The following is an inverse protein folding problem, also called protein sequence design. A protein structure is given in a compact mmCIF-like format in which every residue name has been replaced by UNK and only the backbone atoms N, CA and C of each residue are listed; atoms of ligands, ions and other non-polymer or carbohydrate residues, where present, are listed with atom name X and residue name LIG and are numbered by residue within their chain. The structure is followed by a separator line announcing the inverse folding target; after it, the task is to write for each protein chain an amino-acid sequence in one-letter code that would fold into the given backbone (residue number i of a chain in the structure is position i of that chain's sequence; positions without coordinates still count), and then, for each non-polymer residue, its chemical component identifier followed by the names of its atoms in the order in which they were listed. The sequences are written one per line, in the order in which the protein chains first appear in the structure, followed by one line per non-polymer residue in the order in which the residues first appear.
data_IF_300219174115
#
_entry.id   IF_300219174115
#
_cell.length_a   1.000
_cell.length_b   1.000
_cell.length_c   1.000
_cell.angle_alpha   90.00
_cell.angle_beta   90.00
_cell.angle_gamma   90.00
#
_symmetry.space_group_name_H-M   'P 1'
#
loop_
_entity.id
_entity.type
_entity.pdbx_description
1 polymer ?
#
# COMPACT_ATOMS: atom_id res chain seq x y z
N UNK A 1 55.89 22.99 -66.88
CA UNK A 1 55.99 21.45 -67.28
C UNK A 1 54.47 20.93 -66.08
N UNK A 2 53.43 21.12 -67.05
CA UNK A 2 52.22 20.78 -66.56
C UNK A 2 52.43 18.89 -66.67
N UNK A 3 51.98 18.54 -64.68
CA UNK A 3 51.93 17.28 -65.21
C UNK A 3 51.29 16.52 -63.94
N UNK A 4 49.74 15.82 -63.86
CA UNK A 4 49.55 14.95 -62.83
C UNK A 4 49.08 14.84 -61.46
N UNK A 5 48.18 14.87 -61.25
CA UNK A 5 47.50 14.58 -59.78
C UNK A 5 46.49 15.39 -59.70
N UNK A 6 45.59 16.18 -60.33
CA UNK A 6 44.48 15.74 -60.55
C UNK A 6 43.83 14.49 -60.44
N UNK A 7 43.20 14.13 -59.63
CA UNK A 7 43.01 12.43 -59.75
C UNK A 7 43.86 11.82 -57.89
N UNK A 8 43.84 11.91 -57.10
CA UNK A 8 43.50 10.96 -56.36
C UNK A 8 42.80 11.99 -54.36
N UNK A 9 42.50 13.23 -54.60
CA UNK A 9 42.60 13.21 -52.95
C UNK A 9 41.36 14.14 -53.07
N UNK A 10 40.42 13.93 -53.83
CA UNK A 10 38.76 14.67 -54.43
C UNK A 10 37.57 13.87 -52.98
N UNK A 11 38.75 12.59 -51.88
CA UNK A 11 37.54 12.19 -51.79
C UNK A 11 37.71 12.47 -49.53
N UNK A 12 38.82 13.15 -49.43
CA UNK A 12 38.76 12.78 -47.63
C UNK A 12 39.19 14.04 -46.91
N UNK A 13 39.32 15.17 -47.94
CA UNK A 13 39.76 16.24 -47.00
C UNK A 13 38.85 17.67 -47.14
N UNK A 14 37.80 17.49 -47.41
CA UNK A 14 36.94 18.95 -47.43
C UNK A 14 35.67 18.43 -46.46
N UNK A 15 35.58 17.13 -45.61
CA UNK A 15 34.61 16.62 -44.99
C UNK A 15 34.68 16.81 -43.69
N UNK A 16 35.63 17.34 -43.20
CA UNK A 16 36.44 17.29 -41.63
C UNK A 16 36.29 18.56 -40.87
N UNK A 17 36.26 19.96 -41.30
CA UNK A 17 36.56 21.09 -41.34
C UNK A 17 36.01 22.43 -41.34
N UNK A 18 34.51 22.59 -40.42
CA UNK A 18 34.00 23.43 -40.81
C UNK A 18 32.59 23.21 -39.54
N UNK A 19 33.38 23.81 -38.64
CA UNK A 19 32.12 23.75 -37.34
C UNK A 19 31.19 25.03 -37.79
N UNK A 20 29.96 25.05 -36.68
CA UNK A 20 29.15 25.49 -36.54
C UNK A 20 27.49 25.59 -37.28
N UNK A 21 27.11 24.87 -37.04
CA UNK A 21 25.72 24.25 -37.27
C UNK A 21 24.71 24.40 -36.21
N UNK A 22 24.00 25.83 -36.41
CA UNK A 22 22.83 25.58 -36.27
C UNK A 22 22.30 26.00 -35.08
N UNK A 23 22.15 27.13 -34.70
CA UNK A 23 21.42 27.87 -33.52
C UNK A 23 19.79 28.50 -34.26
N UNK A 24 18.80 27.55 -33.75
CA UNK A 24 17.29 28.78 -33.81
C UNK A 24 16.19 27.74 -32.81
N UNK A 25 16.18 28.13 -32.16
CA UNK A 25 15.01 27.80 -30.71
C UNK A 25 13.72 27.53 -31.57
N UNK A 26 12.83 26.46 -31.29
CA UNK A 26 11.82 26.50 -31.42
C UNK A 26 10.52 25.58 -30.75
N UNK A 27 9.91 25.74 -29.90
CA UNK A 27 8.78 25.59 -29.36
C UNK A 27 8.21 23.86 -28.74
N UNK A 28 8.73 23.03 -27.93
CA UNK A 28 7.43 22.65 -27.44
C UNK A 28 5.91 22.02 -27.70
N UNK A 29 6.62 20.84 -27.77
CA UNK A 29 5.64 19.46 -27.99
C UNK A 29 6.08 18.24 -26.86
N UNK A 30 5.82 17.99 -25.71
CA UNK A 30 6.53 16.81 -24.84
C UNK A 30 4.81 16.22 -25.17
N UNK A 31 4.39 15.03 -26.08
CA UNK A 31 3.51 14.26 -26.03
C UNK A 31 3.97 13.61 -24.63
N UNK A 32 3.01 13.68 -24.00
CA UNK A 32 2.73 12.80 -22.65
C UNK A 32 2.42 11.67 -22.78
N UNK A 33 3.08 10.35 -22.83
CA UNK A 33 2.66 9.53 -22.89
C UNK A 33 2.18 8.68 -21.64
N UNK A 34 1.08 8.20 -22.05
CA UNK A 34 0.70 7.64 -20.15
C UNK A 34 1.48 6.30 -20.36
N UNK A 35 2.33 6.61 -19.02
CA UNK A 35 3.16 5.49 -18.69
C UNK A 35 2.26 4.70 -17.87
N UNK A 36 1.84 3.26 -18.68
CA UNK A 36 1.08 2.67 -17.46
C UNK A 36 1.32 2.50 -16.24
N UNK A 37 0.52 3.15 -15.23
CA UNK A 37 0.53 2.57 -14.12
C UNK A 37 -0.11 1.54 -14.19
N UNK A 38 0.63 0.23 -14.00
CA UNK A 38 0.07 -1.26 -14.21
C UNK A 38 -1.04 -1.25 -13.02
N UNK A 39 -2.31 -0.91 -13.05
CA UNK A 39 -3.37 -1.12 -12.45
C UNK A 39 -3.07 -1.94 -11.15
N UNK A 40 -2.76 -1.59 -10.12
CA UNK A 40 -2.98 -2.48 -9.06
C UNK A 40 -3.72 -3.04 -8.77
N UNK A 41 -4.13 -4.72 -9.20
CA UNK A 41 -5.38 -5.20 -9.30
C UNK A 41 -5.83 -4.93 -7.83
N UNK A 42 -6.90 -4.04 -7.59
CA UNK A 42 -7.93 -3.84 -6.79
C UNK A 42 -8.66 -4.87 -6.19
N UNK A 43 -7.91 -5.63 -4.89
CA UNK A 43 -8.65 -6.83 -4.86
C UNK A 43 -10.13 -6.46 -4.09
N UNK A 44 -11.40 -7.09 -4.49
CA UNK A 44 -12.68 -6.45 -4.90
C UNK A 44 -12.57 -6.36 -3.23
N UNK A 45 -12.83 -4.83 -3.27
CA UNK A 45 -12.68 -4.80 -1.34
C UNK A 45 -13.97 -5.61 -1.16
N UNK A 46 -13.81 -6.57 0.05
CA UNK A 46 -15.10 -7.69 0.57
C UNK A 46 -15.96 -7.04 0.82
N UNK A 47 -17.36 -7.72 0.54
CA UNK A 47 -18.93 -6.81 1.08
C UNK A 47 -18.95 -6.85 2.70
N UNK A 48 -18.61 -7.40 3.28
CA UNK A 48 -18.29 -7.26 5.15
C UNK A 48 -17.34 -6.21 5.45
N UNK A 49 -16.65 -5.89 4.55
CA UNK A 49 -16.10 -4.42 4.40
C UNK A 49 -17.08 -3.31 4.91
N UNK A 50 -18.38 -3.30 3.97
CA UNK A 50 -19.32 -2.52 4.29
C UNK A 50 -18.84 -0.78 4.03
N UNK A 51 -17.83 -0.82 3.07
CA UNK A 51 -17.25 0.36 2.44
C UNK A 51 -16.36 1.49 3.73
N UNK A 52 -16.14 0.77 4.79
CA UNK A 52 -14.75 0.65 5.43
C UNK A 52 -13.77 0.28 4.96
N UNK A 53 -12.49 1.74 5.54
CA UNK A 53 -11.36 1.69 4.66
C UNK A 53 -10.68 0.36 5.19
N UNK A 54 -9.77 0.11 3.89
CA UNK A 54 -9.41 -1.42 4.08
C UNK A 54 -7.88 -0.96 4.34
N UNK A 55 -7.17 -2.16 4.92
CA UNK A 55 -5.53 -2.60 5.06
C UNK A 55 -5.21 -3.71 5.20
N UNK A 56 -4.35 -3.38 4.15
CA UNK A 56 -3.28 -5.08 4.43
C UNK A 56 -2.56 -5.53 5.54
N UNK A 57 -3.01 -6.54 5.84
CA UNK A 57 -2.60 -7.07 7.45
C UNK A 57 -0.67 -6.83 7.70
N UNK A 58 -0.05 -7.40 6.04
CA UNK A 58 1.20 -7.18 6.39
C UNK A 58 1.22 -5.35 6.56
N UNK A 59 0.61 -4.34 6.37
CA UNK A 59 0.69 -2.67 6.66
C UNK A 59 0.05 -2.55 7.72
N UNK A 60 -0.39 -3.19 8.59
CA UNK A 60 -0.54 -3.06 9.74
C UNK A 60 0.79 -2.67 10.66
N UNK A 61 0.37 -2.32 11.95
CA UNK A 61 1.84 -2.38 13.16
C UNK A 61 2.28 -3.37 13.19
N UNK A 62 3.23 -3.59 13.53
CA UNK A 62 4.01 -4.60 13.95
C UNK A 62 3.15 -5.32 15.02
N UNK A 63 2.74 -4.73 15.86
CA UNK A 63 2.10 -5.07 17.23
C UNK A 63 0.94 -6.08 17.16
N UNK A 64 0.33 -5.11 16.01
CA UNK A 64 -0.94 -5.76 15.31
C UNK A 64 -1.00 -6.92 14.61
N UNK A 65 0.60 -6.92 13.64
CA UNK A 65 0.52 -8.29 12.97
C UNK A 65 0.95 -9.51 13.96
N UNK A 66 1.68 -9.04 15.40
CA UNK A 66 1.83 -9.86 16.21
C UNK A 66 0.68 -10.59 17.14
N UNK A 67 -0.38 -9.76 17.12
CA UNK A 67 -1.61 -10.24 17.85
C UNK A 67 -2.19 -11.51 16.74
N UNK A 68 -2.57 -10.43 15.50
CA UNK A 68 -3.18 -11.35 14.31
C UNK A 68 -2.58 -12.67 14.23
N UNK A 69 -1.07 -13.09 14.96
CA UNK A 69 -0.51 -14.25 14.67
C UNK A 69 -0.82 -15.22 16.03
N UNK A 70 -0.97 -14.76 17.06
CA UNK A 70 -1.89 -15.16 18.14
C UNK A 70 -3.67 -15.36 18.25
N UNK A 71 -3.90 -14.57 17.47
CA UNK A 71 -5.06 -14.84 16.98
C UNK A 71 -5.54 -16.43 16.48
N UNK A 72 -4.58 -16.60 15.43
CA UNK A 72 -4.10 -18.01 14.20
C UNK A 72 -3.53 -18.73 15.02
N UNK A 73 -2.96 -18.77 16.07
CA UNK A 73 -2.52 -19.93 17.47
C UNK A 73 -3.39 -20.32 18.38
N UNK A 74 -4.46 -19.33 18.52
CA UNK A 74 -5.71 -19.70 19.76
C UNK A 74 -5.00 -19.18 20.73
N UNK A 75 -3.82 -18.28 20.71
CA UNK A 75 -3.40 -17.82 22.08
C UNK A 75 -1.91 -18.26 22.47
N UNK A 76 -1.33 -18.45 23.68
CA UNK A 76 -1.73 -17.73 24.71
C UNK A 76 -2.25 -16.12 24.21
N UNK A 77 -2.85 -15.65 25.24
CA UNK A 77 -3.32 -13.92 24.91
C UNK A 77 -2.43 -13.22 26.42
N UNK A 78 -1.89 -12.06 25.79
CA UNK A 78 -1.34 -11.10 27.31
C UNK A 78 -2.14 -10.77 27.69
N UNK A 79 -3.12 -10.38 27.42
CA UNK A 79 -4.85 -9.70 28.03
C UNK A 79 -5.79 -10.67 28.74
N UNK A 80 -6.19 -10.61 30.26
CA UNK A 80 -7.29 -11.32 30.35
C UNK A 80 -8.81 -10.79 29.49
N UNK A 81 -8.62 -9.76 28.70
CA UNK A 81 -10.22 -9.11 28.14
C UNK A 81 -9.55 -9.79 26.45
N UNK A 82 -8.67 -10.46 26.48
CA UNK A 82 -8.41 -11.27 24.80
C UNK A 82 -9.06 -11.60 24.86
N UNK A 83 -9.54 -12.71 23.30
CA UNK A 83 -10.46 -13.25 23.34
C UNK A 83 -12.27 -13.06 23.73
N UNK A 84 -12.56 -12.03 24.74
CA UNK A 84 -13.87 -12.09 24.93
C UNK A 84 -14.27 -11.19 24.17
N UNK A 85 -16.13 -11.33 24.41
CA UNK A 85 -16.96 -11.02 23.37
C UNK A 85 -17.35 -9.56 23.08
N UNK A 86 -16.66 -8.97 21.66
CA UNK A 86 -16.95 -7.47 21.39
C UNK A 86 -18.53 -7.34 21.35
N UNK A 87 -19.08 -6.42 22.14
CA UNK A 87 -20.78 -6.01 22.07
C UNK A 87 -21.55 -5.68 21.12
N UNK A 88 -20.12 -4.32 20.20
CA UNK A 88 -20.63 -3.80 19.12
C UNK A 88 -21.87 -2.77 19.38
N UNK A 89 -21.95 -2.28 20.60
CA UNK A 89 -23.07 -1.77 21.34
C UNK A 89 -23.65 -0.20 20.65
N UNK A 90 -22.28 0.15 19.59
CA UNK A 90 -22.30 1.74 19.35
C UNK A 90 -22.87 1.13 17.62
N UNK A 91 -22.87 -0.15 17.59
CA UNK A 91 -22.75 -0.34 15.90
C UNK A 91 -22.07 -0.13 14.95
N UNK A 92 -21.06 -0.21 15.32
CA UNK A 92 -19.58 0.67 14.22
C UNK A 92 -18.99 -0.52 13.02
N UNK A 93 -19.41 -1.59 13.72
CA UNK A 93 -19.31 -2.73 12.86
C UNK A 93 -20.60 -3.39 12.13
N UNK A 94 -20.81 -4.33 11.43
CA UNK A 94 -22.33 -4.88 10.91
C UNK A 94 -23.06 -5.44 12.10
N UNK A 95 -23.96 -5.49 12.16
CA UNK A 95 -24.81 -6.17 12.69
C UNK A 95 -25.04 -7.40 12.74
N UNK A 96 -24.65 -8.22 14.19
CA UNK A 96 -24.83 -9.67 13.53
C UNK A 96 -25.51 -10.29 14.94
N UNK A 97 -25.18 -11.71 15.27
CA UNK A 97 -25.74 -12.46 16.76
C UNK A 97 -24.83 -11.95 18.07
N UNK A 98 -25.28 -11.97 19.08
CA UNK A 98 -24.57 -11.78 20.28
C UNK A 98 -23.31 -12.70 20.47
N UNK A 99 -22.05 -12.61 20.15
CA UNK A 99 -20.86 -13.29 20.77
C UNK A 99 -20.64 -13.70 19.24
N UNK A 100 -20.79 -12.94 18.11
CA UNK A 100 -20.42 -13.01 16.70
C UNK A 100 -18.94 -12.85 16.73
N UNK A 101 -18.59 -11.29 17.74
CA UNK A 101 -17.28 -10.67 17.56
C UNK A 101 -16.72 -10.69 19.02
N UNK A 102 -15.42 -11.18 18.55
CA UNK A 102 -14.68 -10.81 19.17
C UNK A 102 -13.28 -9.77 19.88
N UNK A 103 -12.75 -9.76 20.64
CA UNK A 103 -11.67 -8.20 21.05
C UNK A 103 -10.44 -8.63 21.15
N UNK A 104 -8.96 -8.17 20.57
CA UNK A 104 -8.08 -8.65 20.80
C UNK A 104 -7.28 -7.58 21.19
N UNK A 105 -6.30 -7.22 22.41
CA UNK A 105 -5.39 -6.28 22.24
C UNK A 105 -4.28 -6.21 21.74
N UNK A 106 -4.22 -4.66 20.77
CA UNK A 106 -3.13 -4.62 19.90
C UNK A 106 -1.97 -3.73 20.82
N UNK A 107 -0.93 -3.95 21.49
CA UNK A 107 -0.04 -3.66 22.43
C UNK A 107 0.16 -2.27 21.81
N UNK A 108 0.41 -1.10 22.58
CA UNK A 108 0.71 -0.16 22.61
C UNK A 108 2.42 0.50 23.05
N UNK A 109 3.05 0.53 22.23
CA UNK A 109 4.69 0.90 22.53
C UNK A 109 4.65 1.70 24.13
N UNK A 110 5.26 1.59 24.86
CA UNK A 110 5.38 2.49 25.97
C UNK A 110 4.12 2.85 26.78
N UNK A 111 2.98 1.97 26.58
CA UNK A 111 2.14 2.14 27.34
C UNK A 111 2.11 1.63 28.92
N UNK A 112 1.17 1.99 29.44
CA UNK A 112 0.80 0.96 31.18
C UNK A 112 0.14 0.62 31.16
N UNK A 113 -0.91 0.70 30.40
CA UNK A 113 -2.35 -0.01 30.34
C UNK A 113 -2.67 -0.91 28.73
N UNK A 114 -3.70 -1.18 28.41
CA UNK A 114 -3.70 -2.19 27.20
C UNK A 114 -3.70 -0.87 26.08
N UNK A 115 -3.73 0.22 26.40
CA UNK A 115 -3.95 1.52 24.96
C UNK A 115 -5.17 1.14 24.62
N UNK A 116 -5.43 2.20 23.19
CA UNK A 116 -6.58 2.04 22.93
C UNK A 116 -6.63 1.28 21.42
N UNK A 117 -5.63 0.68 20.84
CA UNK A 117 -5.52 -0.24 19.69
C UNK A 117 -6.10 -1.58 20.02
N UNK A 118 -6.81 -1.87 18.83
CA UNK A 118 -7.46 -3.51 19.26
C UNK A 118 -7.83 -3.71 17.44
N UNK A 119 -8.00 -5.45 17.33
CA UNK A 119 -8.93 -5.98 16.88
C UNK A 119 -9.79 -6.94 16.97
N UNK A 120 -10.73 -7.02 16.18
CA UNK A 120 -12.04 -7.36 16.65
C UNK A 120 -12.40 -8.70 15.35
N UNK A 121 -12.47 -9.71 15.61
CA UNK A 121 -12.26 -10.29 14.57
C UNK A 121 -14.29 -10.95 14.51
N UNK A 122 -14.61 -11.19 13.31
CA UNK A 122 -15.93 -11.91 13.44
C UNK A 122 -15.96 -13.62 13.33
N UNK A 123 -16.84 -14.20 13.25
CA UNK A 123 -17.33 -15.62 13.15
C UNK A 123 -16.67 -16.11 11.82
N UNK A 124 -17.06 -15.43 10.66
CA UNK A 124 -17.01 -16.09 9.27
C UNK A 124 -15.58 -15.48 8.77
N UNK A 125 -14.57 -15.04 9.69
CA UNK A 125 -13.49 -14.56 9.16
C UNK A 125 -12.74 -13.10 8.84
N UNK A 126 -14.07 -12.40 9.31
CA UNK A 126 -13.65 -10.68 9.08
C UNK A 126 -13.06 -10.34 10.35
N UNK A 127 -12.07 -9.51 9.96
CA UNK A 127 -10.82 -8.67 10.47
C UNK A 127 -11.23 -6.63 10.96
N UNK A 128 -11.55 -6.78 11.58
CA UNK A 128 -11.14 -5.16 12.09
C UNK A 128 -10.06 -4.55 12.83
N UNK A 129 -9.66 -3.62 12.34
CA UNK A 129 -8.51 -2.88 13.18
C UNK A 129 -9.23 -1.76 13.41
N UNK A 130 -8.76 -1.27 14.96
CA UNK A 130 -8.94 0.12 15.69
C UNK A 130 -8.21 0.45 16.03
N UNK A 131 -7.32 1.60 15.99
CA UNK A 131 -6.45 2.67 16.55
C UNK A 131 -6.71 3.50 17.57
N UNK A 132 -8.04 3.57 18.17
CA UNK A 132 -8.85 5.21 18.36
C UNK A 132 -9.84 4.49 19.15
N UNK A 133 -9.88 3.26 20.15
CA UNK A 133 -10.57 2.11 21.02
C UNK A 133 -12.33 2.20 20.87
N UNK A 134 -12.66 1.60 19.43
CA UNK A 134 -13.64 1.51 18.97
C UNK A 134 -14.18 2.18 18.01
N UNK A 135 -13.94 3.76 18.27
CA UNK A 135 -13.98 4.55 17.92
C UNK A 135 -14.47 4.52 16.01
N UNK A 136 -13.30 4.05 15.44
CA UNK A 136 -13.20 4.09 13.70
C UNK A 136 -12.86 2.09 13.31
N UNK A 137 -12.99 1.97 12.59
CA UNK A 137 -12.43 0.65 12.32
C UNK A 137 -12.60 0.55 10.68
N UNK A 138 -11.36 0.16 10.78
CA UNK A 138 -10.22 -0.59 8.85
C UNK A 138 -11.11 -1.97 8.82
N UNK A 139 -11.12 -2.18 7.61
CA UNK A 139 -11.15 -3.67 7.36
C UNK A 139 -9.66 -4.08 7.48
N UNK A 140 -9.42 -5.39 7.34
CA UNK A 140 -8.19 -6.19 7.61
C UNK A 140 -8.16 -6.98 6.29
N UNK A 141 -7.60 -6.71 5.43
CA UNK A 141 -7.24 -7.73 4.38
C UNK A 141 -5.89 -8.55 4.82
N UNK A 142 -6.54 -9.97 4.58
CA UNK A 142 -5.61 -11.51 4.68
C UNK A 142 -4.84 -11.83 3.29
#
# INVERSE_FOLDING_TARGET
MLTRSVRTTVAVLLACLALLLTGCAGASKKDAEPSGATASSAAATPGWAKGRATVRASQLPPEARQTLKLIDQGGPFPYAKDGTVFGNFEKALPQQKRGYYHEYTVNTPKSRDRGARRLVTGQSGEIYYTGDHYKTFKAVLR
#
